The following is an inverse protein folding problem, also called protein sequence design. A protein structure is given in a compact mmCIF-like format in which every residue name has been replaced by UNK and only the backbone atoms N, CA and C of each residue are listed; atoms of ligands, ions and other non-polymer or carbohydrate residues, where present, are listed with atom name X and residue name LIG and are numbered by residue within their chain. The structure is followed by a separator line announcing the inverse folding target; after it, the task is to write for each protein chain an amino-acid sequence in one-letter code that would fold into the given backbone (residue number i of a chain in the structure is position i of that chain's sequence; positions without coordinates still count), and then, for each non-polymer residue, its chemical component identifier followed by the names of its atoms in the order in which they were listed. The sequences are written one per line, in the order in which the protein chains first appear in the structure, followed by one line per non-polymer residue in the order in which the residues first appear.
data_IF_172066467510
#
_entry.id   IF_172066467510
#
_cell.length_a   1.000
_cell.length_b   1.000
_cell.length_c   1.000
_cell.angle_alpha   90.00
_cell.angle_beta   90.00
_cell.angle_gamma   90.00
#
_symmetry.space_group_name_H-M   'P 1'
#
loop_
_entity.id
_entity.type
_entity.pdbx_description
1 polymer ?
#
# COMPACT_ATOMS: atom_id res chain seq x y z
N UNK A 1 39.76 29.19 -7.86
CA UNK A 1 39.81 30.53 -7.12
C UNK A 1 38.69 29.95 -6.37
N UNK A 2 39.09 30.68 -5.37
CA UNK A 2 38.45 29.75 -3.73
C UNK A 2 37.23 30.92 -3.45
N UNK A 3 35.74 30.27 -3.30
CA UNK A 3 34.80 31.09 -2.50
C UNK A 3 35.00 30.36 -1.26
N UNK A 4 35.07 30.74 -0.10
CA UNK A 4 34.62 30.54 0.95
C UNK A 4 33.24 31.01 0.96
N UNK A 5 32.23 30.41 1.55
CA UNK A 5 30.55 31.11 1.82
C UNK A 5 30.54 30.48 3.14
N UNK A 6 30.26 31.89 4.21
CA UNK A 6 29.70 31.68 5.52
C UNK A 6 28.35 31.38 5.53
N UNK A 7 27.50 30.10 6.16
CA UNK A 7 26.17 30.19 6.68
C UNK A 7 26.65 31.24 7.97
N UNK A 8 25.51 31.96 8.21
CA UNK A 8 24.86 32.64 9.43
C UNK A 8 23.71 31.84 9.93
N UNK A 9 23.90 31.26 11.01
CA UNK A 9 22.85 30.58 11.76
C UNK A 9 21.63 31.59 12.19
N UNK A 10 20.87 31.40 12.13
CA UNK A 10 19.38 32.32 12.95
C UNK A 10 18.86 31.16 13.64
N UNK A 11 18.47 31.46 14.98
CA UNK A 11 17.65 30.42 15.75
C UNK A 11 16.79 30.95 16.41
N UNK A 12 15.34 30.67 16.59
CA UNK A 12 14.30 30.52 16.93
C UNK A 12 14.17 30.28 17.81
N UNK A 13 13.43 30.93 18.82
CA UNK A 13 13.40 30.30 20.44
C UNK A 13 12.61 29.09 21.11
N UNK A 14 12.36 28.11 20.01
CA UNK A 14 11.79 26.61 20.55
C UNK A 14 12.79 26.01 19.99
N UNK A 15 13.76 25.09 20.28
CA UNK A 15 14.48 24.18 20.26
C UNK A 15 14.17 22.96 19.20
N UNK A 16 13.42 23.09 17.80
CA UNK A 16 13.28 22.50 16.52
C UNK A 16 13.74 22.96 15.47
N UNK A 17 14.83 21.71 15.42
CA UNK A 17 15.60 22.30 13.76
C UNK A 17 14.69 21.59 12.37
N UNK A 18 13.86 22.38 12.20
CA UNK A 18 12.86 21.93 11.07
C UNK A 18 13.71 22.32 9.65
N UNK A 19 14.26 21.18 9.22
CA UNK A 19 15.22 21.71 7.75
C UNK A 19 14.19 21.27 6.79
N UNK A 20 13.90 23.04 6.33
CA UNK A 20 12.87 22.55 5.29
C UNK A 20 13.49 22.52 3.89
N UNK A 21 14.46 21.20 3.43
CA UNK A 21 14.82 21.12 2.46
C UNK A 21 14.09 21.04 0.97
N UNK A 22 14.11 22.43 0.55
CA UNK A 22 13.05 22.83 -0.55
C UNK A 22 14.61 22.10 -2.23
N UNK A 23 13.91 20.97 -2.21
CA UNK A 23 15.14 20.68 -3.60
C UNK A 23 13.74 20.52 -5.06
N UNK A 24 13.85 20.81 -6.03
CA UNK A 24 13.32 21.31 -7.24
C UNK A 24 14.01 20.03 -8.06
N UNK A 25 13.91 18.98 -8.58
CA UNK A 25 14.76 18.53 -9.35
C UNK A 25 13.43 18.14 -10.97
N UNK A 26 13.89 18.80 -11.92
CA UNK A 26 13.05 18.49 -13.23
C UNK A 26 13.33 17.04 -13.55
N UNK A 27 12.50 16.52 -13.97
CA UNK A 27 11.87 15.77 -15.20
C UNK A 27 10.28 15.52 -15.42
N UNK A 28 9.77 15.46 -16.42
CA UNK A 28 8.34 16.34 -17.19
C UNK A 28 7.42 15.84 -16.47
N UNK A 29 6.52 16.95 -16.20
CA UNK A 29 5.28 17.05 -16.05
C UNK A 29 4.74 15.80 -15.16
N UNK A 30 4.60 15.52 -14.20
CA UNK A 30 3.36 15.69 -12.80
C UNK A 30 4.13 16.10 -11.48
N UNK A 31 5.06 16.77 -11.49
CA UNK A 31 4.63 17.28 -9.91
C UNK A 31 4.03 16.51 -8.67
N UNK A 32 3.75 15.93 -7.84
CA UNK A 32 3.56 15.77 -6.61
C UNK A 32 3.17 16.73 -5.82
N UNK A 33 2.05 17.56 -6.56
CA UNK A 33 1.63 18.56 -6.36
C UNK A 33 0.92 18.37 -4.84
N UNK A 34 1.28 18.33 -3.53
CA UNK A 34 1.06 18.64 -1.93
C UNK A 34 0.87 17.71 -0.90
N UNK A 35 0.79 18.32 -0.21
CA UNK A 35 0.55 17.59 1.17
C UNK A 35 -0.70 17.05 1.64
N UNK A 36 -1.65 16.61 0.60
CA UNK A 36 -2.84 16.46 1.04
C UNK A 36 -2.50 14.61 0.46
N UNK A 37 -1.69 14.19 -0.81
CA UNK A 37 -1.59 12.83 -0.80
C UNK A 37 -1.16 12.13 -0.08
N UNK A 38 -0.23 11.92 1.76
CA UNK A 38 -0.41 11.61 2.86
C UNK A 38 -1.29 11.02 3.21
N UNK A 39 -2.97 11.35 2.85
CA UNK A 39 -4.13 10.66 3.88
C UNK A 39 -4.38 10.05 2.76
N UNK A 40 -3.83 9.39 1.58
CA UNK A 40 -4.66 8.17 0.82
C UNK A 40 -3.81 6.53 1.63
N UNK A 41 -2.35 7.40 1.59
CA UNK A 41 -1.49 6.70 1.47
C UNK A 41 -0.80 4.99 2.35
N UNK A 42 -1.65 5.15 3.51
CA UNK A 42 -1.33 4.15 4.79
C UNK A 42 -2.51 3.05 5.16
N UNK A 43 -3.26 2.78 3.61
CA UNK A 43 -4.68 1.46 4.15
C UNK A 43 -3.66 -0.08 4.48
N UNK A 44 -2.95 -0.03 5.51
CA UNK A 44 -2.55 -1.10 6.38
C UNK A 44 -3.58 -2.28 6.47
N UNK A 45 -3.58 -3.11 5.71
CA UNK A 45 -4.04 -4.66 5.23
C UNK A 45 -3.75 -5.88 6.22
N UNK A 46 -3.65 -5.88 7.29
CA UNK A 46 -3.08 -7.33 8.29
C UNK A 46 -3.52 -8.87 7.56
N UNK A 47 -2.58 -9.32 6.38
CA UNK A 47 -2.99 -10.45 6.20
C UNK A 47 -2.48 -11.59 7.27
N UNK A 48 -3.67 -13.36 7.58
CA UNK A 48 -2.55 -14.05 8.82
C UNK A 48 -1.58 -15.36 8.52
N UNK A 49 -1.09 -14.53 7.20
CA UNK A 49 0.26 -15.23 6.62
C UNK A 49 1.54 -14.88 6.11
N UNK A 50 1.27 -13.42 5.68
CA UNK A 50 2.52 -12.67 4.68
C UNK A 50 2.53 -11.44 5.48
N UNK A 51 2.27 -10.92 6.69
CA UNK A 51 2.20 -9.57 7.30
C UNK A 51 1.65 -8.59 6.66
N UNK A 52 1.92 -7.52 7.28
CA UNK A 52 1.00 -6.53 6.92
C UNK A 52 1.33 -5.68 5.07
N UNK A 53 0.06 -5.27 4.00
CA UNK A 53 0.71 -4.91 3.20
C UNK A 53 0.74 -3.31 3.07
N UNK A 54 1.76 -2.54 2.81
CA UNK A 54 1.39 -1.27 2.33
C UNK A 54 1.63 -0.71 0.73
N UNK A 55 0.60 0.06 0.71
CA UNK A 55 0.89 0.58 -1.04
C UNK A 55 1.21 2.14 -0.69
N UNK A 56 2.22 2.36 -1.57
CA UNK A 56 2.70 3.75 -1.85
C UNK A 56 3.40 4.28 -3.20
N UNK A 57 2.80 5.25 -3.56
CA UNK A 57 3.11 5.79 -5.35
C UNK A 57 3.23 4.67 -5.97
N UNK A 58 1.98 3.48 -5.74
CA UNK A 58 1.55 2.60 -6.87
C UNK A 58 2.86 1.45 -6.64
N UNK A 59 3.62 1.26 -5.23
CA UNK A 59 4.58 0.38 -5.42
C UNK A 59 4.22 -0.75 -3.97
N UNK A 60 4.04 -1.91 -3.65
CA UNK A 60 3.53 -2.39 -2.60
C UNK A 60 4.71 -3.17 -1.92
N UNK A 61 4.49 -2.76 -0.57
CA UNK A 61 6.27 -3.17 0.61
C UNK A 61 5.03 -3.78 1.69
N UNK A 62 5.96 -5.05 2.02
CA UNK A 62 5.94 -5.78 3.13
C UNK A 62 6.78 -5.19 4.29
N UNK A 63 5.76 -5.26 5.14
CA UNK A 63 6.93 -4.86 6.94
C UNK A 63 7.81 -5.68 6.90
N UNK A 64 8.91 -5.28 7.00
CA UNK A 64 10.08 -6.51 7.45
C UNK A 64 10.59 -5.76 8.74
N UNK A 65 10.60 -4.68 9.49
CA UNK A 65 10.51 -4.69 10.60
C UNK A 65 10.05 -3.55 11.39
N UNK A 66 10.01 -3.61 12.92
CA UNK A 66 9.31 -2.75 13.96
C UNK A 66 10.11 -2.70 14.65
N UNK A 67 10.26 -0.94 15.07
CA UNK A 67 10.80 -0.25 16.25
C UNK A 67 9.92 0.50 17.13
N UNK A 68 10.65 1.12 17.53
CA UNK A 68 10.03 1.92 19.01
C UNK A 68 8.90 2.86 18.42
N UNK A 69 9.01 3.51 17.86
CA UNK A 69 8.72 4.32 17.02
C UNK A 69 8.27 4.42 15.51
N UNK A 70 8.85 3.38 14.75
CA UNK A 70 8.83 3.33 13.44
C UNK A 70 9.03 1.72 13.00
N UNK A 71 8.42 1.61 12.00
CA UNK A 71 7.92 0.90 10.79
C UNK A 71 9.03 0.72 9.23
N UNK A 72 9.76 -0.15 9.28
CA UNK A 72 10.33 -0.31 7.89
C UNK A 72 9.75 -1.72 7.20
N UNK A 73 9.57 -1.00 5.86
CA UNK A 73 8.85 -1.70 4.73
C UNK A 73 9.97 -1.56 3.73
N UNK A 74 9.92 -2.89 3.38
CA UNK A 74 10.96 -3.38 2.03
C UNK A 74 9.65 -3.64 0.64
N UNK A 75 10.05 -3.46 -0.51
CA UNK A 75 9.33 -3.57 -1.42
C UNK A 75 8.81 -5.23 -1.47
N UNK A 76 7.87 -5.71 -2.18
CA UNK A 76 7.69 -6.82 -2.19
C UNK A 76 8.14 -7.39 -3.54
N UNK A 77 8.62 -6.84 -4.53
CA UNK A 77 9.34 -7.17 -5.63
C UNK A 77 10.84 -8.11 -4.94
N UNK A 78 11.07 -9.59 -5.02
CA UNK A 78 12.39 -9.98 -4.47
C UNK A 78 13.37 -9.20 -4.76
N UNK A 79 13.76 -9.10 -6.44
CA UNK A 79 15.05 -8.39 -6.71
C UNK A 79 14.87 -6.96 -6.28
N UNK A 80 13.83 -6.48 -6.28
CA UNK A 80 13.41 -5.01 -5.34
C UNK A 80 14.20 -4.43 -3.94
N UNK A 81 15.51 -3.67 -4.03
CA UNK A 81 15.47 -3.51 -2.21
C UNK A 81 15.26 -1.69 -1.82
N UNK A 82 14.17 -1.43 -2.62
CA UNK A 82 13.39 -0.61 -2.13
C UNK A 82 13.03 -0.45 -0.74
N UNK A 83 13.25 0.25 0.08
CA UNK A 83 12.86 0.35 1.45
C UNK A 83 12.41 1.74 2.00
N UNK A 84 10.86 1.94 2.41
CA UNK A 84 10.48 3.20 2.80
C UNK A 84 10.37 2.85 4.77
N UNK A 85 10.58 4.17 5.17
CA UNK A 85 10.46 3.90 6.78
C UNK A 85 8.89 4.89 7.14
N UNK A 86 8.35 4.24 7.67
CA UNK A 86 6.91 5.18 8.15
C UNK A 86 7.11 5.61 9.94
N UNK A 87 6.37 6.46 10.48
CA UNK A 87 5.95 6.27 11.77
C UNK A 87 5.27 5.18 12.22
N UNK A 88 5.00 4.70 13.43
CA UNK A 88 4.73 2.98 13.74
C UNK A 88 2.81 3.46 13.73
N UNK A 89 2.51 4.27 13.46
CA UNK A 89 0.84 4.77 13.03
C UNK A 89 0.87 4.38 11.93
N UNK A 90 1.77 4.86 10.84
CA UNK A 90 1.78 4.99 10.00
C UNK A 90 1.25 6.38 8.78
N UNK A 91 1.45 7.30 10.08
CA UNK A 91 1.12 8.83 9.73
C UNK A 91 1.88 9.51 8.67
N UNK A 92 3.13 9.35 9.07
CA UNK A 92 4.29 10.29 8.40
C UNK A 92 5.20 9.17 8.11
N UNK A 93 6.05 10.01 6.48
CA UNK A 93 7.09 8.89 5.92
C UNK A 93 8.47 9.97 6.68
N UNK A 94 9.32 8.40 7.46
CA UNK A 94 10.41 9.33 8.25
C UNK A 94 11.52 9.13 7.07
N UNK A 95 11.25 8.08 6.59
CA UNK A 95 12.20 8.33 5.37
C UNK A 95 11.64 7.55 4.06
N UNK A 96 11.56 8.51 3.09
CA UNK A 96 10.88 7.95 1.81
C UNK A 96 11.62 6.87 1.06
N UNK A 97 10.60 6.27 -0.17
CA UNK A 97 11.47 5.06 -0.65
C UNK A 97 12.64 5.31 -1.55
N UNK A 98 13.66 4.18 -0.89
CA UNK A 98 14.63 4.60 -2.23
C UNK A 98 14.49 4.01 -3.22
N UNK A 99 15.04 4.11 -4.48
CA UNK A 99 14.87 4.16 -5.94
C UNK A 99 14.69 2.43 -6.03
N UNK A 100 13.26 2.23 -7.13
CA UNK A 100 13.05 0.98 -7.49
C UNK A 100 13.76 0.35 -8.67
N UNK A 101 13.92 -1.15 -8.85
CA UNK A 101 14.68 -1.64 -9.71
C UNK A 101 13.43 -1.98 -10.79
N UNK A 102 12.29 -1.60 -10.65
CA UNK A 102 11.08 -1.97 -11.59
C UNK A 102 10.49 -0.85 -11.90
N UNK A 103 9.36 -0.45 -12.88
CA UNK A 103 8.69 0.19 -12.70
C UNK A 103 6.85 -0.13 -12.01
N UNK A 104 6.28 0.45 -11.49
CA UNK A 104 4.91 0.18 -10.29
C UNK A 104 3.84 -0.89 -11.14
N UNK A 105 3.34 -1.85 -10.71
CA UNK A 105 2.61 -2.47 -10.79
C UNK A 105 1.04 -2.14 -10.07
N UNK A 106 0.60 -1.05 -10.65
CA UNK A 106 -1.39 -0.56 -10.35
C UNK A 106 -2.13 -1.83 -10.80
N UNK A 107 -1.68 -2.85 -11.23
CA UNK A 107 -2.94 -3.87 -11.54
C UNK A 107 -2.70 -4.50 -10.18
N UNK A 108 -1.86 -5.19 -9.82
CA UNK A 108 -1.79 -6.04 -8.20
C UNK A 108 -2.66 -5.27 -7.46
N UNK A 109 -2.55 -4.20 -6.97
CA UNK A 109 -2.74 -3.58 -6.07
C UNK A 109 -5.05 -3.80 -6.39
N UNK A 110 -5.23 -3.45 -7.59
CA UNK A 110 -6.56 -3.23 -7.73
C UNK A 110 -7.20 -5.05 -7.63
N UNK A 111 -6.32 -6.45 -8.28
CA UNK A 111 -6.58 -7.46 -8.17
C UNK A 111 -6.53 -7.64 -6.83
N UNK A 112 -5.53 -6.86 -5.55
CA UNK A 112 -5.82 -7.72 -4.32
C UNK A 112 -6.70 -6.55 -3.60
N UNK A 113 -7.19 -5.44 -4.06
CA UNK A 113 -8.64 -5.02 -4.01
C UNK A 113 -9.75 -5.61 -4.22
N UNK A 114 -10.04 -5.73 -5.48
CA UNK A 114 -10.84 -7.17 -5.79
C UNK A 114 -11.26 -8.70 -4.81
N UNK A 115 -9.64 -9.03 -4.28
CA UNK A 115 -10.04 -10.17 -3.63
C UNK A 115 -10.13 -10.04 -2.63
N UNK A 116 -9.83 -8.80 -2.16
CA UNK A 116 -10.66 -8.43 -0.43
C UNK A 116 -12.12 -8.55 -0.70
N UNK A 117 -12.49 -7.66 -1.60
CA UNK A 117 -14.06 -7.45 -1.30
C UNK A 117 -15.15 -8.64 -1.28
N UNK A 118 -14.04 -9.54 -2.38
CA UNK A 118 -14.86 -10.45 -2.42
C UNK A 118 -14.88 -11.64 -1.39
N UNK A 119 -13.46 -11.51 -0.98
CA UNK A 119 -13.66 -12.20 0.81
C UNK A 119 -14.33 -11.81 1.70
N UNK A 120 -14.30 -10.07 1.63
CA UNK A 120 -15.33 -9.80 3.03
C UNK A 120 -16.51 -10.37 2.56
N UNK A 121 -17.28 -10.20 1.35
CA UNK A 121 -18.41 -10.92 0.68
C UNK A 121 -18.83 -12.38 1.21
N UNK A 122 -18.02 -12.95 0.81
CA UNK A 122 -18.24 -14.27 0.67
C UNK A 122 -18.40 -14.92 2.36
N UNK A 123 -17.77 -14.37 3.27
CA UNK A 123 -17.61 -14.52 4.91
C UNK A 123 -19.09 -14.14 5.76
N UNK A 124 -19.83 -12.32 4.59
CA UNK A 124 -20.63 -11.96 5.61
C UNK A 124 -21.88 -12.45 5.24
N UNK A 125 -22.18 -12.54 3.94
CA UNK A 125 -22.92 -12.71 2.75
C UNK A 125 -23.66 -14.37 2.54
N UNK A 126 -24.65 -14.74 2.27
CA UNK A 126 -24.84 -16.31 2.23
C UNK A 126 -25.54 -16.79 0.52
N UNK A 127 -25.30 -15.91 0.07
CA UNK A 127 -25.45 -15.85 -1.75
C UNK A 127 -24.67 -16.72 -2.14
N UNK A 128 -24.30 -17.65 -3.35
CA UNK A 128 -23.74 -18.34 -3.98
C UNK A 128 -22.06 -17.86 -4.17
N UNK A 129 -21.32 -17.91 -3.73
CA UNK A 129 -19.62 -17.47 -3.98
C UNK A 129 -19.29 -17.00 -5.50
N UNK A 130 -19.99 -17.96 -6.93
CA UNK A 130 -19.91 -17.89 -8.11
C UNK A 130 -20.49 -16.32 -8.45
N UNK A 131 -22.09 -15.94 -7.61
CA UNK A 131 -22.59 -15.14 -7.77
C UNK A 131 -21.89 -13.56 -7.50
N UNK A 132 -21.26 -13.97 -5.82
CA UNK A 132 -20.42 -12.69 -5.26
C UNK A 132 -19.56 -12.69 -6.62
N UNK A 133 -18.81 -12.93 -6.90
CA UNK A 133 -17.79 -13.14 -7.81
C UNK A 133 -18.09 -12.20 -9.29
N UNK A 134 -19.55 -13.06 -9.75
CA UNK A 134 -19.92 -12.17 -11.06
C UNK A 134 -19.98 -10.94 -10.52
N UNK A 135 -20.63 -10.56 -9.69
CA UNK A 135 -21.28 -9.12 -9.03
C UNK A 135 -20.17 -8.21 -8.70
N UNK A 136 -19.34 -8.87 -8.42
CA UNK A 136 -17.99 -7.79 -8.09
C UNK A 136 -17.42 -7.50 -9.52
N UNK A 137 -17.00 -8.62 -10.23
CA UNK A 137 -16.66 -8.65 -11.59
C UNK A 137 -17.36 -7.32 -12.11
N UNK A 138 -18.60 -7.01 -12.74
CA UNK A 138 -19.58 -6.23 -13.03
C UNK A 138 -19.61 -5.12 -12.30
N UNK A 139 -19.26 -4.75 -10.67
CA UNK A 139 -19.08 -3.52 -10.88
C UNK A 139 -17.30 -3.15 -11.10
N UNK A 140 -16.75 -3.86 -10.82
CA UNK A 140 -15.22 -3.61 -11.52
C UNK A 140 -15.23 -2.90 -12.88
N UNK A 141 -15.65 -3.86 -13.72
CA UNK A 141 -16.01 -3.52 -14.95
C UNK A 141 -16.77 -2.20 -15.55
N UNK A 142 -17.33 -1.70 -14.10
CA UNK A 142 -18.26 -0.35 -14.41
C UNK A 142 -17.46 0.81 -13.76
N UNK A 143 -15.85 0.33 -13.18
CA UNK A 143 -15.40 1.65 -12.72
C UNK A 143 -13.90 1.34 -13.49
N UNK A 144 -13.58 0.69 -14.60
CA UNK A 144 -12.35 0.28 -14.88
C UNK A 144 -12.63 -0.07 -16.09
N UNK A 145 -12.29 0.49 -17.46
CA UNK A 145 -12.65 -0.05 -19.01
C UNK A 145 -11.97 -1.29 -19.22
N UNK A 146 -11.01 -2.29 -18.51
CA UNK A 146 -10.33 -2.74 -18.65
C UNK A 146 -10.57 -4.25 -17.51
N UNK A 147 -10.33 -5.37 -17.14
CA UNK A 147 -10.94 -6.07 -16.71
C UNK A 147 -10.33 -7.59 -16.71
N UNK A 148 -9.44 -8.04 -17.97
CA UNK A 148 -8.61 -8.77 -18.11
C UNK A 148 -7.56 -9.32 -17.15
N UNK A 149 -7.15 -8.55 -16.25
CA UNK A 149 -6.67 -8.83 -14.88
C UNK A 149 -6.81 -9.11 -13.78
N UNK A 150 -8.10 -9.25 -13.63
CA UNK A 150 -9.12 -9.90 -12.90
C UNK A 150 -8.93 -11.45 -13.00
N UNK A 151 -8.84 -12.07 -11.84
CA UNK A 151 -8.55 -13.18 -11.20
C UNK A 151 -9.87 -13.77 -11.42
N UNK A 152 -9.55 -15.49 -12.48
CA UNK A 152 -11.04 -16.00 -13.00
C UNK A 152 -11.32 -16.79 -11.77
N UNK A 153 -12.83 -17.12 -11.59
CA UNK A 153 -13.82 -17.74 -10.00
C UNK A 153 -12.29 -19.04 -10.18
N UNK A 154 -12.33 -19.74 -10.96
CA UNK A 154 -11.78 -21.15 -10.66
C UNK A 154 -10.06 -21.20 -9.66
N UNK A 155 -9.02 -19.97 -10.02
CA UNK A 155 -8.44 -19.59 -9.65
C UNK A 155 -8.70 -19.12 -7.89
N UNK A 156 -9.27 -18.36 -7.40
CA UNK A 156 -9.99 -18.15 -5.97
C UNK A 156 -10.80 -18.84 -5.32
N UNK A 157 -11.80 -19.47 -5.70
CA UNK A 157 -13.22 -19.99 -5.36
C UNK A 157 -12.52 -20.67 -3.82
N UNK A 158 -11.63 -21.68 -3.61
CA UNK A 158 -10.87 -22.66 -2.81
C UNK A 158 -10.87 -21.30 -1.79
N UNK A 159 -10.09 -20.05 -1.70
CA UNK A 159 -9.67 -19.20 -0.81
C UNK A 159 -10.91 -18.42 -0.61
N UNK A 160 -12.14 -18.52 -1.11
CA UNK A 160 -13.49 -17.82 -0.91
C UNK A 160 -14.36 -18.77 -0.46
N UNK A 161 -14.33 -20.25 -0.47
CA UNK A 161 -15.02 -20.73 0.49
C UNK A 161 -14.38 -21.04 1.74
N UNK A 162 -13.15 -21.15 1.85
CA UNK A 162 -12.53 -21.23 3.11
C UNK A 162 -12.58 -19.98 4.06
N UNK A 163 -13.01 -18.66 3.63
CA UNK A 163 -12.88 -17.56 3.81
C UNK A 163 -14.64 -17.43 4.68
N UNK A 164 -15.19 -18.08 3.53
CA UNK A 164 -17.09 -18.80 4.16
C UNK A 164 -16.95 -18.99 5.27
N UNK A 165 -16.25 -20.19 5.50
CA UNK A 165 -16.53 -20.98 6.54
C UNK A 165 -15.99 -20.80 7.98
N UNK A 166 -15.07 -19.71 7.86
CA UNK A 166 -14.95 -18.63 8.87
C UNK A 166 -16.09 -17.97 9.77
N UNK A 167 -16.78 -18.03 8.85
CA UNK A 167 -18.08 -16.45 9.79
C UNK A 167 -19.01 -17.97 10.10
N UNK A 168 -18.94 -19.31 10.06
CA UNK A 168 -19.95 -20.55 10.17
C UNK A 168 -19.38 -21.20 11.69
N UNK A 169 -20.41 -21.02 12.64
CA UNK A 169 -20.12 -21.51 14.23
C UNK A 169 -19.08 -22.78 13.71
N UNK A 170 -18.15 -23.11 14.77
CA UNK A 170 -17.44 -24.32 14.68
C UNK A 170 -18.39 -25.54 15.34
N UNK A 171 -18.16 -26.83 14.82
CA UNK A 171 -18.89 -27.88 15.07
C UNK A 171 -18.04 -28.09 16.93
N UNK A 172 -19.27 -28.69 17.31
CA UNK A 172 -19.14 -28.84 18.78
C UNK A 172 -18.03 -30.23 18.75
N UNK A 173 -16.85 -30.63 19.59
CA UNK A 173 -15.64 -31.39 19.86
C UNK A 173 -16.28 -32.31 20.42
#
# INVERSE_FOLDING_TARGET
MNFSSHAKGTVDAIGGVVKRVVWSVVFGDEACRSAVDFVHIAKKKKTKRRGKILNFNDHQYTKKRSNKSTDEWRCRIRSCNSIIVLARDASTVIHPPTDHSHIPDPIQAKVDEFKNTCKKRAREETIPISQIHKQELVKCSLKHNDISFLPSYSSIDSSFYRKRLKGYPKLPK
#
